data_IF_654910409577
#
_entry.id   IF_654910409577
#
_cell.length_a   1.000
_cell.length_b   1.000
_cell.length_c   1.000
_cell.angle_alpha   90.00
_cell.angle_beta   90.00
_cell.angle_gamma   90.00
#
_symmetry.space_group_name_H-M   'P 1'
#
loop_
_entity.id
_entity.type
_entity.pdbx_description
1 polymer ?
#
# COMPACT_ATOMS: atom_id res chain seq x y z
N UNK A 1 -3.13 19.12 -4.56
CA UNK A 1 -3.72 18.39 -4.52
C UNK A 1 -2.99 17.10 -3.14
N UNK A 2 -3.21 17.36 -2.11
CA UNK A 2 -3.08 15.87 -1.16
C UNK A 2 -4.47 14.94 -1.06
N UNK A 3 -3.32 13.85 -1.98
CA UNK A 3 -4.29 12.72 -1.13
C UNK A 3 -4.02 11.91 -0.21
N UNK A 4 -5.15 12.11 0.39
CA UNK A 4 -5.02 11.53 1.97
C UNK A 4 -5.75 9.85 1.58
N UNK A 5 -4.31 8.82 1.48
CA UNK A 5 -4.61 7.54 1.08
C UNK A 5 -4.74 7.01 2.39
N UNK A 6 -5.43 5.87 3.20
CA UNK A 6 -5.07 5.04 4.25
C UNK A 6 -4.47 3.63 3.86
N UNK A 7 -3.53 3.47 3.87
CA UNK A 7 -2.38 1.81 4.25
C UNK A 7 -2.47 1.58 5.18
N UNK A 8 -2.99 0.49 5.45
CA UNK A 8 -2.75 -0.73 6.56
C UNK A 8 -2.04 -1.84 5.97
N UNK A 9 -1.37 -2.59 7.43
CA UNK A 9 -0.21 -3.22 7.04
C UNK A 9 0.07 -4.02 8.43
N UNK A 10 -0.32 -5.48 7.87
CA UNK A 10 -1.02 -6.80 8.44
C UNK A 10 0.26 -7.04 8.54
N UNK A 11 1.01 -7.57 9.29
CA UNK A 11 2.45 -8.50 9.68
C UNK A 11 1.89 -10.20 9.95
N UNK A 12 1.45 -11.08 9.40
CA UNK A 12 1.15 -12.35 9.78
C UNK A 12 2.91 -13.08 10.01
N UNK A 13 3.34 -13.39 11.36
CA UNK A 13 4.01 -14.11 11.86
C UNK A 13 3.92 -15.29 11.82
N UNK A 14 3.00 -16.02 11.21
CA UNK A 14 3.12 -17.23 11.14
C UNK A 14 3.27 -17.57 9.56
N UNK A 15 3.24 -16.94 8.90
CA UNK A 15 3.58 -17.26 7.29
C UNK A 15 4.37 -16.19 7.06
N UNK A 16 5.18 -15.66 7.68
CA UNK A 16 6.17 -14.42 7.43
C UNK A 16 5.55 -13.34 6.33
N UNK A 17 4.34 -13.71 5.96
CA UNK A 17 4.08 -12.56 5.02
C UNK A 17 3.03 -11.37 5.56
N UNK A 18 3.67 -10.08 4.61
CA UNK A 18 2.82 -8.68 5.21
C UNK A 18 1.98 -8.44 4.57
N UNK A 19 0.87 -8.71 4.53
CA UNK A 19 -0.67 -8.40 3.66
C UNK A 19 -0.81 -6.67 3.83
N UNK A 20 -0.90 -6.65 2.71
CA UNK A 20 -1.28 -4.92 2.50
C UNK A 20 -2.43 -4.76 1.91
N UNK A 21 -3.23 -3.63 2.56
CA UNK A 21 -4.15 -2.88 1.80
C UNK A 21 -4.24 -2.01 1.86
N UNK A 22 -4.77 -1.50 0.82
CA UNK A 22 -4.98 0.39 0.38
C UNK A 22 -6.18 0.74 0.03
N UNK A 23 -6.52 1.60 0.94
CA UNK A 23 -7.85 2.44 0.20
C UNK A 23 -7.63 3.41 0.15
N UNK A 24 -8.30 3.83 -1.52
CA UNK A 24 -8.42 5.51 -1.91
C UNK A 24 -9.69 6.32 -1.26
N UNK A 25 -9.56 7.36 -0.91
CA UNK A 25 -11.09 7.71 -0.79
C UNK A 25 -11.34 8.19 -2.22
N UNK A 26 -12.84 7.79 -1.90
CA UNK A 26 -13.88 8.09 -3.08
C UNK A 26 -13.89 9.72 -4.03
N UNK A 27 -13.44 9.83 -5.28
CA UNK A 27 -12.93 10.68 -5.71
C UNK A 27 -12.21 10.98 -6.88
N UNK A 28 -11.10 10.13 -6.58
CA UNK A 28 -9.90 10.43 -7.53
C UNK A 28 -9.19 9.04 -7.63
N UNK A 29 -9.28 8.90 -9.21
CA UNK A 29 -8.32 7.22 -9.76
C UNK A 29 -6.69 7.37 -9.01
N UNK A 30 -6.08 7.28 -8.30
CA UNK A 30 -4.93 7.13 -8.32
C UNK A 30 -3.69 6.84 -9.00
N UNK A 31 -3.91 6.27 -10.16
CA UNK A 31 -3.83 6.29 -11.61
C UNK A 31 -2.48 5.08 -10.99
N UNK A 32 -2.83 4.20 -10.08
CA UNK A 32 -1.57 3.15 -10.03
C UNK A 32 -0.62 3.60 -8.90
N UNK A 33 -0.62 5.04 -8.48
CA UNK A 33 0.52 5.79 -7.38
C UNK A 33 0.61 4.83 -6.37
N UNK A 34 -0.70 4.37 -5.20
CA UNK A 34 -0.63 3.36 -4.39
C UNK A 34 -0.21 1.96 -4.80
N UNK A 35 -0.40 1.55 -6.09
CA UNK A 35 0.30 0.20 -5.78
C UNK A 35 1.70 0.55 -6.02
N UNK A 36 2.54 1.25 -6.87
CA UNK A 36 4.01 1.84 -7.20
C UNK A 36 4.54 2.13 -5.92
N UNK A 37 3.64 3.11 -4.72
CA UNK A 37 4.52 2.97 -3.65
C UNK A 37 4.64 1.59 -2.60
N UNK A 38 3.56 0.85 -3.15
CA UNK A 38 3.86 -0.49 -2.35
C UNK A 38 5.04 -1.21 -2.78
N UNK A 39 5.34 -1.65 -4.31
CA UNK A 39 6.47 -2.31 -5.19
C UNK A 39 7.34 -1.32 -4.43
N UNK A 40 8.02 -0.02 -4.21
CA UNK A 40 8.85 0.57 -4.03
C UNK A 40 9.52 0.01 -2.13
N UNK A 41 8.52 0.11 -1.80
CA UNK A 41 8.81 -0.29 -0.01
C UNK A 41 9.18 -2.20 -0.38
N UNK A 42 8.69 -2.93 -1.11
CA UNK A 42 9.19 -4.11 -1.37
C UNK A 42 10.29 -4.42 -1.58
N UNK A 43 10.67 -3.15 -2.70
CA UNK A 43 11.93 -3.71 -3.56
C UNK A 43 13.03 -2.92 -2.10
N UNK A 44 12.76 -2.22 -1.11
CA UNK A 44 13.55 -2.00 -0.32
C UNK A 44 13.73 -2.50 1.08
N UNK A 45 13.15 -4.02 1.15
CA UNK A 45 12.95 -4.95 1.84
C UNK A 45 13.71 -6.08 1.79
N UNK A 46 13.67 -6.37 0.04
CA UNK A 46 14.88 -7.52 0.01
C UNK A 46 15.95 -7.19 0.46
#
# INVERSE_FOLDING_TARGET
MRYIDDVEFLYDQSTGITHVRSASRIGYSDLGANRNRIEGIRELLQ
#
